data_IF_817850097029
#
_entry.id   IF_817850097029
#
_cell.length_a   1.000
_cell.length_b   1.000
_cell.length_c   1.000
_cell.angle_alpha   90.00
_cell.angle_beta   90.00
_cell.angle_gamma   90.00
#
_symmetry.space_group_name_H-M   'P 1'
#
loop_
_entity.id
_entity.type
_entity.pdbx_description
1 polymer ?
#
# COMPACT_ATOMS: atom_id res chain seq x y z
N UNK A 1 -7.33 -9.43 23.33
CA UNK A 1 -8.12 -9.00 22.23
C UNK A 1 -7.45 -8.58 20.92
N UNK A 2 -7.98 -8.78 19.97
CA UNK A 2 -7.25 -9.14 18.27
C UNK A 2 -7.52 -7.78 17.61
N UNK A 3 -7.30 -6.97 17.06
CA UNK A 3 -7.19 -6.37 16.13
C UNK A 3 -6.48 -6.55 14.51
N UNK A 4 -7.16 -7.04 13.87
CA UNK A 4 -6.82 -6.93 12.25
C UNK A 4 -7.14 -5.72 11.53
N UNK A 5 -6.25 -4.56 10.70
CA UNK A 5 -6.36 -3.59 10.23
C UNK A 5 -6.19 -3.91 8.71
N UNK A 6 -6.86 -3.04 7.54
CA UNK A 6 -7.00 -3.36 6.54
C UNK A 6 -6.60 -1.86 5.56
N UNK A 7 -5.48 -1.56 5.19
CA UNK A 7 -5.38 -0.22 4.72
C UNK A 7 -5.00 -0.51 2.95
N UNK A 8 -6.20 -0.23 2.08
CA UNK A 8 -6.26 0.03 0.94
C UNK A 8 -6.09 1.58 0.33
N UNK A 9 -4.97 0.79 -0.45
CA UNK A 9 -4.07 2.42 -1.17
C UNK A 9 -4.29 2.36 -2.42
N UNK A 10 -4.66 3.46 -3.12
CA UNK A 10 -4.75 3.64 -4.47
C UNK A 10 -3.59 4.51 -5.38
N UNK A 11 -3.07 3.61 -6.53
CA UNK A 11 -2.24 4.47 -6.64
C UNK A 11 -2.01 4.64 -8.38
N UNK A 12 -1.91 6.15 -8.82
CA UNK A 12 -1.77 6.29 -10.24
C UNK A 12 -0.52 6.61 -10.40
N UNK A 13 0.06 5.60 -11.90
CA UNK A 13 1.41 5.14 -12.10
C UNK A 13 1.86 5.78 -13.53
N UNK A 14 2.02 7.15 -13.67
CA UNK A 14 2.32 7.78 -14.72
C UNK A 14 3.54 7.19 -15.67
N UNK A 15 3.44 7.11 -17.45
CA UNK A 15 4.44 7.29 -18.36
C UNK A 15 4.50 5.18 -18.58
N UNK A 16 3.72 4.54 -17.63
CA UNK A 16 3.72 3.29 -18.11
C UNK A 16 3.20 2.73 -19.43
N UNK A 17 3.99 1.87 -20.29
CA UNK A 17 3.82 1.61 -21.54
C UNK A 17 3.32 -0.41 -21.61
N UNK A 18 3.89 -1.09 -20.03
CA UNK A 18 3.77 -2.34 -20.05
C UNK A 18 3.60 -2.17 -18.77
N UNK A 19 3.07 -3.65 -18.60
CA UNK A 19 3.10 -4.26 -17.13
C UNK A 19 4.31 -4.49 -16.63
N UNK A 20 5.51 -5.26 -17.29
CA UNK A 20 6.72 -4.97 -17.05
C UNK A 20 6.93 -4.07 -16.06
N UNK A 21 7.14 -2.76 -16.69
CA UNK A 21 7.22 -1.35 -16.33
C UNK A 21 6.99 -1.13 -15.11
N UNK A 22 5.38 -1.49 -14.77
CA UNK A 22 4.60 -1.22 -13.59
C UNK A 22 5.20 -1.92 -12.58
N UNK A 23 5.52 -3.19 -12.97
CA UNK A 23 6.16 -4.00 -11.91
C UNK A 23 7.41 -3.49 -11.21
N UNK A 24 8.26 -3.00 -12.24
CA UNK A 24 9.14 -2.04 -11.58
C UNK A 24 8.81 -1.11 -10.80
N UNK A 25 7.90 -0.47 -10.72
CA UNK A 25 7.02 0.52 -9.84
C UNK A 25 6.85 -0.07 -8.27
N UNK A 26 6.16 -1.13 -8.53
CA UNK A 26 5.01 -1.89 -7.84
C UNK A 26 6.01 -2.62 -6.63
N UNK A 27 6.60 -3.20 -7.70
CA UNK A 27 7.48 -4.17 -6.58
C UNK A 27 7.89 -4.06 -5.37
N UNK A 28 8.88 -3.10 -6.48
CA UNK A 28 10.03 -2.20 -4.75
C UNK A 28 9.31 -1.25 -3.90
N UNK A 29 8.30 -0.78 -3.97
CA UNK A 29 7.20 -0.31 -3.53
C UNK A 29 6.95 -1.27 -1.80
N UNK A 30 6.47 -2.65 -2.90
CA UNK A 30 5.90 -3.53 -2.02
C UNK A 30 6.78 -4.17 -0.95
N UNK A 31 8.36 -4.14 -1.41
CA UNK A 31 9.39 -4.30 -0.70
C UNK A 31 9.65 -3.58 0.11
N UNK A 32 9.69 -2.36 -0.20
CA UNK A 32 10.45 -1.51 1.18
C UNK A 32 9.29 -1.41 2.04
N UNK A 33 7.92 -1.12 1.86
CA UNK A 33 7.11 -1.24 2.86
C UNK A 33 7.14 -2.51 3.97
N UNK A 34 7.21 -3.72 3.61
CA UNK A 34 7.60 -4.94 4.30
C UNK A 34 8.74 -4.98 5.13
N UNK A 35 9.88 -3.96 4.10
CA UNK A 35 11.12 -3.74 5.28
C UNK A 35 11.26 -2.33 6.20
N UNK A 36 10.60 -1.51 6.10
CA UNK A 36 10.08 -0.37 6.49
C UNK A 36 8.97 -0.99 8.32
N UNK A 37 8.17 -1.45 7.82
CA UNK A 37 6.65 -2.12 8.82
C UNK A 37 6.47 -3.12 9.03
N UNK A 38 6.07 -3.82 9.86
CA UNK A 38 5.36 -5.33 10.31
C UNK A 38 4.41 -5.42 9.81
N UNK A 39 4.43 -5.70 8.12
CA UNK A 39 3.00 -5.76 7.20
C UNK A 39 2.65 -6.46 6.22
N UNK A 40 1.64 -7.26 5.92
CA UNK A 40 1.44 -8.07 5.01
C UNK A 40 0.91 -6.92 3.41
N UNK A 41 1.67 -7.13 2.66
CA UNK A 41 1.41 -6.20 2.05
C UNK A 41 1.40 -6.75 0.50
N UNK A 42 0.25 -6.79 -0.75
CA UNK A 42 -0.02 -7.32 -1.55
C UNK A 42 -0.86 -6.09 -2.89
N UNK A 43 -0.27 -6.20 -3.89
CA UNK A 43 -1.31 -5.77 -4.91
C UNK A 43 -2.57 -6.12 -5.05
N UNK A 44 -3.81 -5.88 -5.03
CA UNK A 44 -5.18 -6.57 -4.86
C UNK A 44 -5.96 -6.29 -6.16
N UNK A 45 -6.04 -5.26 -6.65
CA UNK A 45 -7.16 -4.65 -7.84
C UNK A 45 -6.33 -4.11 -9.11
N UNK A 46 -6.62 -4.06 -9.94
CA UNK A 46 -5.93 -3.59 -11.31
C UNK A 46 -4.58 -3.94 -11.68
N UNK A 47 -4.59 -5.24 -11.73
CA UNK A 47 -3.26 -5.79 -11.74
C UNK A 47 -2.93 -5.58 -13.41
N UNK A 48 -3.98 -6.19 -14.31
CA UNK A 48 -3.57 -5.91 -15.90
C UNK A 48 -3.91 -4.66 -16.06
N UNK A 49 -3.98 -3.18 -15.67
CA UNK A 49 -3.92 -1.95 -15.78
C UNK A 49 -2.99 -1.09 -15.62
N UNK A 50 -2.43 -0.71 -16.34
CA UNK A 50 -0.76 0.02 -16.58
C UNK A 50 -0.95 1.87 -15.87
N UNK A 51 -1.79 2.64 -15.58
CA UNK A 51 -1.82 3.36 -14.96
C UNK A 51 -2.30 3.02 -13.68
N UNK A 52 -2.72 2.55 -13.04
CA UNK A 52 -3.05 2.22 -11.42
C UNK A 52 -2.70 1.11 -11.13
N UNK A 53 -2.69 0.89 -9.82
CA UNK A 53 -2.53 0.49 -9.07
C UNK A 53 -2.99 0.31 -7.62
N UNK A 54 -4.04 -1.00 -7.14
CA UNK A 54 -4.47 -0.60 -5.80
C UNK A 54 -3.61 -1.65 -5.16
N UNK A 55 -2.98 -1.14 -3.69
CA UNK A 55 -2.21 -1.93 -2.53
C UNK A 55 -3.29 -2.35 -1.20
N UNK A 56 -3.30 -3.77 -0.94
CA UNK A 56 -3.97 -4.13 0.15
C UNK A 56 -2.60 -4.01 1.18
N UNK A 57 -2.57 -3.52 2.40
CA UNK A 57 -1.33 -3.40 3.57
C UNK A 57 -2.34 -4.03 4.95
N UNK A 58 -2.30 -5.14 5.34
CA UNK A 58 -2.62 -5.52 6.64
C UNK A 58 -1.65 -5.77 7.73
N UNK A 59 -2.85 -5.55 9.09
CA UNK A 59 -1.53 -5.71 10.16
C UNK A 59 -2.55 -6.48 11.14
N UNK A 60 -1.82 -6.86 12.07
CA UNK A 60 -2.67 -7.69 13.60
C UNK A 60 -2.05 -6.85 14.67
N UNK A 61 -3.11 -6.51 15.32
CA UNK A 61 -1.95 -6.10 16.85
C UNK A 61 -3.18 -6.32 18.21
N UNK A 62 -2.58 -6.70 18.67
CA UNK A 62 -3.53 -6.73 20.31
C UNK A 62 -4.74 -4.95 20.64
N UNK A 63 -4.30 -3.79 19.65
CA UNK A 63 -5.19 -2.78 19.62
C UNK A 63 -5.12 -2.46 18.77
N UNK A 64 -6.85 -1.77 18.49
CA UNK A 64 -6.83 -1.43 17.35
C UNK A 64 -6.76 -0.01 17.36
N UNK A 65 -6.46 0.64 18.37
CA UNK A 65 -5.90 2.53 18.08
C UNK A 65 -4.48 1.87 17.32
N UNK A 66 -3.40 1.01 17.97
CA UNK A 66 -1.92 0.80 17.52
C UNK A 66 -2.38 0.34 16.04
N UNK A 67 -3.29 -0.42 15.40
CA UNK A 67 -3.13 -0.88 14.31
C UNK A 67 -3.84 0.43 13.22
N UNK A 68 -4.49 1.30 13.49
CA UNK A 68 -5.11 2.46 13.22
C UNK A 68 -3.80 3.18 12.79
N UNK A 69 -3.37 3.12 13.93
CA UNK A 69 -2.13 4.43 13.87
C UNK A 69 -0.85 3.80 13.02
N UNK A 70 -0.55 2.45 13.34
CA UNK A 70 0.28 1.88 12.13
C UNK A 70 0.14 2.19 10.54
N UNK A 71 -1.37 1.86 10.34
CA UNK A 71 -1.64 2.06 8.74
C UNK A 71 -1.86 3.24 8.46
N UNK A 72 -1.75 4.13 9.40
CA UNK A 72 -1.69 5.50 9.11
C UNK A 72 -0.27 6.34 8.85
N UNK A 73 0.39 5.47 9.59
CA UNK A 73 1.68 5.98 9.49
C UNK A 73 2.28 5.02 7.80
N UNK A 74 1.96 4.12 7.35
CA UNK A 74 1.90 3.33 6.25
C UNK A 74 1.64 4.10 4.79
N UNK A 75 0.54 5.08 5.67
CA UNK A 75 -0.28 5.68 4.02
C UNK A 75 0.10 7.29 4.19
N UNK A 76 0.78 7.81 4.95
CA UNK A 76 1.49 8.92 5.14
C UNK A 76 3.06 8.83 4.58
N UNK A 77 3.40 7.48 4.43
CA UNK A 77 4.91 6.99 4.15
C UNK A 77 4.99 7.19 2.53
N UNK A 78 3.85 6.21 1.89
CA UNK A 78 4.26 6.28 0.77
C UNK A 78 3.41 7.87 0.52
N UNK A 79 3.25 8.56 0.54
CA UNK A 79 2.48 9.84 0.21
C UNK A 79 4.06 10.78 0.06
N UNK A 80 4.37 10.49 0.80
CA UNK A 80 5.63 11.17 1.51
C UNK A 80 7.07 10.64 0.45
N UNK A 81 7.38 9.95 0.16
CA UNK A 81 7.98 9.15 -0.18
C UNK A 81 8.16 9.38 -1.99
N UNK A 82 9.69 10.10 -2.44
CA UNK A 82 9.13 10.37 -3.88
C UNK A 82 9.70 8.97 -4.86
N UNK A 83 8.54 8.33 -5.45
CA UNK A 83 8.05 7.66 -6.06
C UNK A 83 7.79 7.64 -7.32
N UNK A 84 7.56 6.71 -8.53
CA UNK A 84 7.29 7.04 -9.43
C UNK A 84 5.42 6.14 -9.66
N UNK A 85 5.02 6.69 -8.62
CA UNK A 85 3.28 6.41 -8.70
C UNK A 85 3.02 7.04 -7.75
N UNK A 86 1.78 8.09 -7.55
CA UNK A 86 1.17 8.99 -6.58
C UNK A 86 -0.04 8.24 -6.28
N UNK A 87 -0.04 8.65 -4.59
CA UNK A 87 -0.97 8.37 -4.10
C UNK A 87 -2.25 9.07 -4.76
N UNK A 88 -3.47 8.20 -4.72
CA UNK A 88 -4.72 9.01 -5.34
C UNK A 88 -5.34 9.20 -3.95
N UNK A 89 -5.85 7.88 -3.30
CA UNK A 89 -6.42 7.98 -2.55
C UNK A 89 -6.16 6.57 -1.08
N UNK A 90 -6.81 6.79 -0.32
CA UNK A 90 -6.47 5.50 0.74
C UNK A 90 -7.59 5.36 1.82
N UNK A 91 -7.82 4.65 2.23
CA UNK A 91 -9.02 3.94 3.34
C UNK A 91 -8.26 2.78 4.14
N UNK A 92 -8.63 3.01 5.89
CA UNK A 92 -8.27 2.16 6.72
C UNK A 92 -9.81 1.98 7.43
N UNK A 93 -9.60 0.27 7.47
CA UNK A 93 -10.92 -0.42 7.90
C UNK A 93 -9.97 -1.11 9.34
N UNK A 94 -10.89 -1.65 10.55
CA UNK A 94 -10.60 -2.33 11.24
C UNK A 94 -12.06 -3.28 11.44
N UNK A 95 -11.06 -4.62 11.37
CA UNK A 95 -11.81 -5.74 10.79
C UNK A 95 -12.18 -6.66 11.87
#
# INVERSE_FOLDING_TARGET
MTAVGLLTIELYVPGITSLKEKRGVVKPLIARLRKEFNVSVAEIEDNDQLGHAVLGVACVSPSADYAHGLLTRVAESVAEWRLDAELVDYRIELL
#
